data_IF_971785573038
#
_entry.id   IF_971785573038
#
_cell.length_a   1.000
_cell.length_b   1.000
_cell.length_c   1.000
_cell.angle_alpha   90.00
_cell.angle_beta   90.00
_cell.angle_gamma   90.00
#
_symmetry.space_group_name_H-M   'P 1'
#
loop_
_entity.id
_entity.type
_entity.pdbx_description
1 polymer ?
#
# COMPACT_ATOMS: atom_id res chain seq x y z
N UNK A 1 18.97 9.61 3.93
CA UNK A 1 17.65 10.14 3.32
C UNK A 1 17.44 11.42 4.57
N UNK A 2 16.68 12.34 3.86
CA UNK A 2 16.38 13.21 4.60
C UNK A 2 15.17 13.57 5.32
N UNK A 3 15.52 14.18 6.59
CA UNK A 3 13.96 14.43 7.08
C UNK A 3 13.24 15.69 6.18
N UNK A 4 12.02 15.44 6.40
CA UNK A 4 10.82 16.13 5.34
C UNK A 4 10.65 17.38 5.97
N UNK A 5 11.15 17.53 7.18
CA UNK A 5 11.25 18.80 8.25
C UNK A 5 12.54 19.38 8.00
N UNK A 6 13.49 19.22 7.37
CA UNK A 6 14.74 19.79 7.16
C UNK A 6 14.63 20.12 5.66
N UNK A 7 14.93 22.06 5.70
CA UNK A 7 15.44 22.85 4.67
C UNK A 7 16.69 22.68 4.00
N UNK A 8 16.59 22.03 3.25
CA UNK A 8 17.84 21.83 2.21
C UNK A 8 18.56 22.89 1.95
N UNK A 9 17.83 24.35 1.83
CA UNK A 9 18.68 25.96 1.03
C UNK A 9 19.73 25.76 2.45
N UNK A 10 20.01 25.24 3.37
CA UNK A 10 20.48 25.40 4.53
C UNK A 10 22.13 24.58 4.69
N UNK A 11 23.37 25.10 4.20
CA UNK A 11 24.62 24.46 3.94
C UNK A 11 24.90 24.32 4.58
N UNK A 12 24.64 24.10 6.10
CA UNK A 12 25.60 24.09 7.21
C UNK A 12 25.20 22.93 7.63
N UNK A 13 24.17 22.48 7.55
CA UNK A 13 23.05 20.89 7.89
C UNK A 13 23.50 20.23 6.74
N UNK A 14 23.37 20.42 5.56
CA UNK A 14 24.14 19.70 4.79
C UNK A 14 25.17 19.38 4.71
N UNK A 15 26.51 20.14 5.13
CA UNK A 15 27.61 19.49 5.57
C UNK A 15 28.11 18.44 6.44
N UNK A 16 27.54 18.98 7.92
CA UNK A 16 26.98 18.30 8.89
C UNK A 16 26.44 16.47 8.41
N UNK A 17 25.45 16.48 7.74
CA UNK A 17 25.05 15.61 7.30
C UNK A 17 25.61 14.65 5.92
N UNK A 18 26.25 14.89 5.29
CA UNK A 18 27.45 14.05 4.30
C UNK A 18 28.87 13.91 4.69
N UNK A 19 28.88 14.65 6.27
CA UNK A 19 30.08 14.16 6.98
C UNK A 19 30.18 13.14 8.22
N UNK A 20 28.81 11.97 8.27
CA UNK A 20 28.41 11.44 8.88
C UNK A 20 28.01 12.07 10.63
N UNK A 21 27.78 13.20 10.73
CA UNK A 21 28.04 13.57 11.66
C UNK A 21 26.51 14.00 12.66
N UNK A 22 25.49 13.32 11.79
CA UNK A 22 24.25 13.54 12.19
C UNK A 22 23.66 12.08 12.04
N UNK A 23 23.01 11.49 13.11
CA UNK A 23 21.74 10.19 12.68
C UNK A 23 20.42 10.93 13.00
N UNK A 24 20.05 10.69 11.88
CA UNK A 24 18.54 10.83 11.42
C UNK A 24 17.65 9.73 12.20
N UNK A 25 17.42 9.99 13.49
CA UNK A 25 16.11 8.95 14.35
C UNK A 25 15.41 8.55 12.97
N UNK A 26 14.88 7.44 12.83
CA UNK A 26 13.52 6.51 12.48
C UNK A 26 12.16 7.72 12.52
N UNK A 27 11.56 8.34 13.68
CA UNK A 27 10.48 8.48 13.98
C UNK A 27 10.93 10.09 12.76
N UNK A 28 12.08 10.60 12.05
CA UNK A 28 12.04 11.73 11.11
C UNK A 28 12.13 11.26 9.69
N UNK A 29 10.99 11.47 9.73
CA UNK A 29 10.60 10.87 8.18
C UNK A 29 11.01 11.35 6.82
N UNK A 30 11.61 10.88 5.97
CA UNK A 30 12.02 11.27 4.37
C UNK A 30 10.75 11.30 3.69
N UNK A 31 11.55 12.66 3.32
CA UNK A 31 10.52 13.37 1.91
C UNK A 31 10.15 12.14 1.09
N UNK A 32 10.74 11.46 0.85
CA UNK A 32 10.37 10.43 -0.67
C UNK A 32 9.18 9.53 -0.12
N UNK A 33 8.81 9.78 1.06
CA UNK A 33 7.10 9.10 1.72
C UNK A 33 6.47 9.78 0.98
N UNK A 34 6.51 10.95 0.65
CA UNK A 34 5.82 11.78 0.18
C UNK A 34 5.12 12.31 -1.32
N UNK A 35 4.24 12.52 -1.83
CA UNK A 35 3.55 12.43 -3.11
C UNK A 35 4.20 13.95 -3.71
N UNK A 36 4.93 13.81 -5.07
CA UNK A 36 6.10 14.66 -5.66
C UNK A 36 7.06 14.74 -4.91
N UNK A 37 7.25 14.33 -3.70
CA UNK A 37 8.43 14.46 -2.88
C UNK A 37 8.07 16.08 -2.08
N UNK A 38 7.23 16.44 -1.73
CA UNK A 38 6.43 17.62 -1.44
C UNK A 38 5.94 17.74 -0.04
N UNK A 39 6.75 18.32 1.46
CA UNK A 39 6.40 17.85 2.42
C UNK A 39 5.54 19.45 2.51
N UNK A 40 4.29 19.16 3.10
CA UNK A 40 3.38 20.22 3.34
C UNK A 40 3.69 20.34 5.31
N UNK A 41 4.23 21.94 5.51
CA UNK A 41 4.08 22.03 7.24
C UNK A 41 2.74 22.14 7.75
N UNK A 42 1.69 22.59 7.21
CA UNK A 42 -0.45 23.27 7.18
C UNK A 42 -0.43 22.14 7.10
N UNK A 43 -0.19 20.91 6.28
CA UNK A 43 -1.15 19.25 6.35
C UNK A 43 0.08 18.46 6.09
N UNK A 44 0.20 18.03 7.29
CA UNK A 44 1.13 16.98 7.49
C UNK A 44 0.69 15.80 6.91
N UNK A 45 -0.27 15.50 6.19
CA UNK A 45 -1.14 14.24 5.83
C UNK A 45 -1.11 14.58 4.11
N UNK A 46 -0.79 15.56 3.70
CA UNK A 46 -0.68 16.06 2.43
C UNK A 46 0.53 15.50 1.62
N UNK A 47 -0.79 13.89 0.47
CA UNK A 47 0.57 13.27 -0.11
C UNK A 47 1.52 12.14 0.90
N UNK A 48 1.23 12.38 2.39
CA UNK A 48 2.04 11.39 3.16
C UNK A 48 1.53 9.84 2.56
N UNK A 49 2.72 8.96 2.48
CA UNK A 49 2.56 7.98 1.77
C UNK A 49 2.32 7.82 0.64
N UNK A 50 2.36 8.45 -0.07
CA UNK A 50 1.61 8.16 -1.64
C UNK A 50 2.66 8.89 -2.76
N UNK A 51 4.23 8.46 -2.24
CA UNK A 51 5.23 8.63 -3.92
C UNK A 51 5.10 7.35 -4.48
N UNK A 52 5.21 8.28 -5.93
CA UNK A 52 5.54 6.87 -7.21
C UNK A 52 6.11 6.15 -6.75
N UNK A 53 7.34 6.59 -5.94
CA UNK A 53 8.32 5.40 -5.57
C UNK A 53 7.93 4.19 -4.73
N UNK A 54 7.42 4.32 -3.75
CA UNK A 54 6.95 3.31 -2.86
C UNK A 54 5.54 2.59 -3.60
N UNK A 55 4.83 3.31 -4.21
CA UNK A 55 4.11 2.64 -5.24
C UNK A 55 4.82 1.46 -6.43
N UNK A 56 5.67 1.83 -6.97
CA UNK A 56 6.47 1.27 -7.63
C UNK A 56 7.11 -0.03 -7.10
N UNK A 57 7.65 0.41 -6.09
CA UNK A 57 8.41 -1.09 -4.75
C UNK A 57 6.97 -1.64 -4.28
N UNK A 58 5.96 -1.57 -3.75
CA UNK A 58 5.04 -2.42 -3.66
C UNK A 58 4.15 -3.12 -4.40
N UNK A 59 4.42 -2.47 -6.27
CA UNK A 59 3.94 -3.43 -7.14
C UNK A 59 5.36 -4.02 -7.41
N UNK A 60 6.74 -3.79 -7.72
CA UNK A 60 8.01 -4.65 -7.18
C UNK A 60 7.46 -5.84 -6.65
N UNK A 61 7.53 -5.87 -5.41
CA UNK A 61 7.98 -6.54 -4.11
C UNK A 61 6.13 -7.09 -3.99
N UNK A 62 5.26 -6.99 -4.53
CA UNK A 62 3.84 -7.81 -3.85
C UNK A 62 3.20 -8.29 -5.53
N UNK A 63 3.61 -7.28 -6.29
CA UNK A 63 2.84 -8.04 -7.68
C UNK A 63 3.54 -8.53 -8.48
N UNK A 64 4.59 -7.58 -9.56
CA UNK A 64 4.97 -8.21 -10.48
C UNK A 64 6.17 -7.42 -11.22
N UNK A 65 7.43 -7.25 -11.05
CA UNK A 65 7.96 -6.33 -12.51
C UNK A 65 7.37 -5.91 -13.22
N UNK A 66 6.79 -6.53 -14.41
CA UNK A 66 6.00 -6.43 -14.84
C UNK A 66 4.68 -5.89 -15.02
N UNK A 67 4.66 -5.41 -13.88
CA UNK A 67 2.97 -4.49 -13.28
C UNK A 67 3.36 -2.98 -13.20
N UNK A 68 5.13 -3.09 -13.50
CA UNK A 68 5.46 -1.26 -13.27
C UNK A 68 5.64 -0.73 -14.94
N UNK A 69 6.41 -2.00 -16.21
CA UNK A 69 5.73 -1.50 -17.15
C UNK A 69 4.81 -1.72 -17.76
N UNK A 70 4.40 -1.49 -18.95
CA UNK A 70 2.99 -1.37 -19.88
C UNK A 70 3.19 -2.82 -20.75
N UNK A 71 4.13 -3.93 -20.57
CA UNK A 71 4.29 -4.67 -21.56
C UNK A 71 4.20 -5.79 -20.56
N UNK A 72 3.21 -6.91 -20.70
CA UNK A 72 2.94 -7.83 -19.94
C UNK A 72 4.14 -9.00 -20.35
N UNK A 73 4.72 -9.19 -19.52
CA UNK A 73 5.74 -10.53 -19.96
C UNK A 73 6.11 -11.43 -18.71
N UNK A 74 5.00 -11.81 -18.05
CA UNK A 74 5.09 -12.51 -16.70
C UNK A 74 4.61 -13.74 -16.92
N UNK A 75 5.37 -14.63 -17.09
CA UNK A 75 5.67 -16.43 -16.84
C UNK A 75 5.46 -16.84 -15.34
N UNK A 76 5.77 -15.91 -14.28
CA UNK A 76 4.90 -16.41 -12.87
C UNK A 76 4.34 -15.75 -12.48
N UNK A 77 3.24 -16.42 -11.24
CA UNK A 77 2.30 -15.63 -10.41
C UNK A 77 3.37 -14.59 -9.46
N UNK A 78 2.56 -13.56 -9.11
CA UNK A 78 2.79 -12.39 -8.15
C UNK A 78 2.59 -13.15 -6.66
N UNK A 79 3.49 -12.23 -5.87
CA UNK A 79 3.68 -12.76 -4.48
C UNK A 79 2.22 -12.38 -3.68
N UNK A 80 1.87 -11.26 -4.40
CA UNK A 80 0.01 -11.23 -3.65
C UNK A 80 -0.62 -12.34 -4.31
N UNK A 81 -0.35 -12.75 -5.72
CA UNK A 81 -1.43 -13.91 -6.16
C UNK A 81 -0.96 -15.30 -5.20
N UNK A 82 0.23 -15.38 -5.47
CA UNK A 82 0.47 -16.55 -4.43
C UNK A 82 0.24 -16.48 -2.94
N UNK A 83 -0.12 -15.35 -2.13
CA UNK A 83 0.02 -15.19 -0.86
C UNK A 83 -1.95 -15.13 -0.84
N UNK A 84 -2.53 -15.10 -1.41
CA UNK A 84 -3.95 -14.91 -1.67
C UNK A 84 -4.20 -13.31 -1.07
N UNK A 85 -3.51 -12.17 -1.26
CA UNK A 85 -3.21 -10.79 -1.13
C UNK A 85 -4.22 -10.26 -1.67
N UNK A 86 -5.39 -9.66 -1.28
CA UNK A 86 -6.61 -8.78 -2.11
C UNK A 86 -6.75 -7.46 -1.56
N UNK A 87 -5.86 -7.02 -0.55
CA UNK A 87 -5.79 -5.52 -0.53
C UNK A 87 -4.38 -4.94 0.16
N UNK A 88 -4.39 -4.20 0.39
CA UNK A 88 -2.96 -3.51 1.25
C UNK A 88 -3.59 -3.59 2.19
N UNK A 89 -1.95 -3.81 3.47
CA UNK A 89 -2.78 -3.83 5.02
C UNK A 89 -1.56 -2.59 5.16
N UNK A 90 -1.82 -2.23 6.19
CA UNK A 90 -1.05 -1.17 7.05
C UNK A 90 0.54 -1.77 7.00
N UNK A 91 0.64 -2.99 7.94
CA UNK A 91 1.78 -3.61 7.66
C UNK A 91 3.11 -3.48 6.36
N UNK A 92 1.50 -3.91 5.28
CA UNK A 92 2.72 -4.22 4.19
C UNK A 92 3.18 -2.44 3.22
N UNK A 93 2.53 -1.79 4.15
CA UNK A 93 2.72 -0.48 3.45
C UNK A 93 4.09 -0.14 4.14
N UNK A 94 3.98 -0.47 5.54
CA UNK A 94 5.48 -0.26 6.21
C UNK A 94 6.58 -0.61 6.01
N UNK A 95 5.80 -1.92 5.39
CA UNK A 95 7.42 -2.67 4.82
C UNK A 95 8.07 -2.20 3.95
N UNK A 96 7.21 -1.78 2.45
CA UNK A 96 7.32 -1.21 2.02
C UNK A 96 8.19 -0.24 1.75
N UNK A 97 7.50 1.00 2.76
CA UNK A 97 8.48 1.86 3.11
C UNK A 97 10.10 1.44 3.96
N UNK A 98 10.05 0.89 4.38
CA UNK A 98 11.26 0.45 5.25
C UNK A 98 12.23 -0.16 3.98
N UNK A 99 12.20 -1.05 2.72
CA UNK A 99 12.64 -1.52 1.77
C UNK A 99 13.36 -0.54 0.99
N UNK A 100 12.21 0.49 0.96
CA UNK A 100 12.48 1.72 -0.35
C UNK A 100 13.49 2.69 0.92
N UNK A 101 12.99 2.71 1.77
CA UNK A 101 14.21 3.63 2.78
C UNK A 101 15.64 2.63 2.56
N UNK A 102 16.13 1.58 2.74
CA UNK A 102 16.99 0.79 2.67
C UNK A 102 17.45 1.09 0.98
N UNK A 103 16.99 0.34 0.02
CA UNK A 103 17.29 0.79 -1.22
C UNK A 103 17.83 2.08 -1.65
N UNK A 104 17.69 3.02 -0.98
CA UNK A 104 18.12 4.44 -1.40
C UNK A 104 19.29 4.85 -0.07
N UNK A 105 19.84 4.06 0.71
CA UNK A 105 20.70 3.98 1.41
C UNK A 105 21.87 3.40 1.07
N UNK A 106 23.34 3.87 1.37
CA UNK A 106 24.36 2.87 0.78
C UNK A 106 24.64 2.02 2.21
N UNK A 107 23.58 1.68 2.70
CA UNK A 107 24.08 0.34 3.38
C UNK A 107 24.11 -1.08 2.90
N UNK A 108 25.15 -1.54 2.79
CA UNK A 108 25.20 -2.48 2.04
C UNK A 108 24.27 -3.81 2.85
N UNK A 109 24.28 -3.62 4.15
CA UNK A 109 23.55 -5.05 4.47
C UNK A 109 21.99 -4.16 5.17
N UNK A 110 20.98 -4.78 5.22
CA UNK A 110 19.45 -4.94 5.52
C UNK A 110 19.58 -5.55 6.79
N UNK A 111 20.05 -5.19 8.08
CA UNK A 111 20.23 -5.92 9.67
C UNK A 111 19.16 -5.20 10.32
N UNK A 112 18.26 -5.88 11.12
CA UNK A 112 17.53 -5.70 11.93
C UNK A 112 18.11 -4.36 13.53
N UNK A 113 18.98 -5.40 13.39
CA UNK A 113 20.35 -4.22 14.62
C UNK A 113 20.93 -3.19 14.07
N UNK A 114 20.96 -2.89 13.01
CA UNK A 114 22.06 -1.94 12.05
C UNK A 114 20.97 -0.61 13.01
N UNK A 115 21.64 0.13 13.70
CA UNK A 115 21.49 1.16 13.98
C UNK A 115 21.87 2.36 13.40
N UNK A 116 22.63 2.22 12.05
CA UNK A 116 22.47 3.17 11.27
C UNK A 116 21.51 3.63 10.61
N UNK A 117 20.91 2.79 9.84
CA UNK A 117 19.75 2.99 9.43
C UNK A 117 18.30 2.61 10.60
N UNK A 118 18.46 2.41 11.62
CA UNK A 118 17.48 2.06 12.60
C UNK A 118 15.92 1.56 11.93
N UNK A 119 16.24 0.91 11.30
CA UNK A 119 14.64 0.60 10.57
C UNK A 119 13.32 -0.49 10.48
N UNK A 120 13.93 -0.76 12.20
CA UNK A 120 13.05 -1.43 13.03
C UNK A 120 12.13 0.17 13.44
N UNK A 121 12.77 1.19 13.95
CA UNK A 121 11.81 2.19 14.61
C UNK A 121 11.36 2.83 13.60
N UNK A 122 11.66 2.93 12.37
CA UNK A 122 11.09 3.59 11.35
C UNK A 122 10.11 2.83 10.83
N UNK A 123 9.95 1.35 10.95
CA UNK A 123 8.91 0.56 10.79
C UNK A 123 7.49 0.35 11.78
N UNK A 124 8.11 0.69 12.85
CA UNK A 124 7.15 0.60 13.75
C UNK A 124 6.62 2.18 14.11
N UNK A 125 7.65 3.06 13.65
CA UNK A 125 6.94 4.59 13.56
C UNK A 125 5.79 4.57 12.48
N UNK A 126 6.08 4.07 11.72
CA UNK A 126 4.87 4.25 10.49
C UNK A 126 3.46 3.16 11.16
N UNK A 127 3.71 2.13 11.44
CA UNK A 127 2.89 1.61 12.00
C UNK A 127 2.04 2.10 12.99
N UNK A 128 2.48 2.75 13.97
CA UNK A 128 1.98 3.57 14.92
C UNK A 128 1.50 4.72 14.56
N UNK A 129 1.69 5.61 13.83
CA UNK A 129 0.61 6.30 13.22
C UNK A 129 -0.55 5.65 12.61
N UNK A 130 -0.26 4.96 11.62
CA UNK A 130 -1.39 3.74 10.69
C UNK A 130 -2.14 3.35 12.10
N UNK A 131 -2.09 2.74 12.67
CA UNK A 131 -3.23 2.31 14.34
C UNK A 131 -3.31 3.42 14.68
N UNK A 132 -3.05 4.85 14.71
CA UNK A 132 -3.66 5.80 16.01
C UNK A 132 -4.96 5.89 15.44
N UNK A 133 -5.95 6.23 16.66
CA UNK A 133 -7.08 6.22 16.21
C UNK A 133 -8.06 6.98 15.82
N UNK A 134 -6.84 8.25 16.53
CA UNK A 134 -7.27 9.66 15.95
C UNK A 134 -7.19 9.99 14.92
N UNK A 135 -6.28 9.47 13.77
CA UNK A 135 -5.78 10.04 12.25
C UNK A 135 -6.75 8.85 11.68
N UNK A 136 -7.40 7.95 12.17
CA UNK A 136 -8.55 6.89 11.57
C UNK A 136 -8.89 7.08 9.80
N UNK A 137 -9.37 8.39 9.75
CA UNK A 137 -10.49 9.00 8.59
C UNK A 137 -9.47 9.37 7.56
N UNK A 138 -7.88 9.58 7.84
CA UNK A 138 -6.61 9.98 6.87
C UNK A 138 -6.81 8.35 6.62
N UNK A 139 -6.35 7.78 7.43
CA UNK A 139 -5.45 6.41 7.10
C UNK A 139 -6.38 5.79 6.42
N UNK A 140 -7.91 5.83 6.71
CA UNK A 140 -9.03 4.70 5.90
C UNK A 140 -8.66 5.44 4.32
N UNK A 141 -8.49 6.76 3.92
CA UNK A 141 -8.66 7.55 2.98
C UNK A 141 -7.52 7.05 2.18
N UNK A 142 -6.31 7.30 3.07
CA UNK A 142 -4.66 6.06 2.52
C UNK A 142 -4.97 5.14 1.92
N UNK A 143 -5.42 3.86 2.74
CA UNK A 143 -5.77 2.68 2.97
C UNK A 143 -6.75 2.54 1.20
N UNK A 144 -7.87 3.21 0.96
CA UNK A 144 -8.87 3.33 -0.09
C UNK A 144 -7.83 3.65 -1.52
N UNK A 145 -6.81 4.49 -1.21
CA UNK A 145 -6.15 5.13 -2.35
C UNK A 145 -5.27 3.90 -2.75
N UNK A 146 -4.79 3.41 -2.15
CA UNK A 146 -3.89 2.38 -1.95
C UNK A 146 -4.32 0.99 -2.70
N UNK A 147 -5.70 0.76 -2.27
CA UNK A 147 -6.22 -0.03 -2.72
C UNK A 147 -6.51 -0.32 -4.46
N UNK A 148 -6.75 0.83 -4.67
CA UNK A 148 -7.02 1.61 -6.13
C UNK A 148 -6.10 1.12 -6.93
N UNK A 149 -5.31 1.87 -6.15
CA UNK A 149 -3.93 1.76 -7.14
C UNK A 149 -3.31 0.16 -7.75
N UNK A 150 -3.39 -0.82 -6.48
CA UNK A 150 -2.51 -2.21 -6.67
C UNK A 150 -3.41 -2.84 -6.97
N UNK A 151 -4.98 -3.16 -6.51
CA UNK A 151 -6.26 -3.77 -6.32
C UNK A 151 -7.28 -3.62 -7.03
N UNK A 152 -6.92 -2.87 -7.93
CA UNK A 152 -8.70 -1.96 -8.46
C UNK A 152 -9.53 -3.09 -9.23
N UNK A 153 -9.54 -4.59 -9.07
CA UNK A 153 -10.07 -5.40 -9.40
C UNK A 153 -11.02 -5.83 -7.98
N UNK A 154 -10.70 -5.26 -6.71
CA UNK A 154 -11.34 -5.63 -5.67
C UNK A 154 -11.79 -4.70 -4.86
N UNK A 155 -11.09 -3.02 -5.61
CA UNK A 155 -11.61 -2.11 -4.77
C UNK A 155 -12.92 -1.47 -5.31
N UNK A 156 -13.72 -1.99 -6.40
CA UNK A 156 -15.05 -1.28 -7.17
C UNK A 156 -15.56 -2.34 -6.98
N UNK A 157 -15.48 -3.32 -5.95
CA UNK A 157 -16.52 -4.09 -5.77
C UNK A 157 -18.13 -3.66 -4.67
N UNK A 158 -18.60 -2.68 -5.17
CA UNK A 158 -19.69 -2.12 -5.57
C UNK A 158 -20.91 -3.14 -5.94
N UNK A 159 -20.69 -4.35 -5.29
CA UNK A 159 -22.00 -5.33 -6.18
C UNK A 159 -22.98 -5.12 -5.89
N UNK A 160 -23.20 -4.26 -7.45
CA UNK A 160 -24.98 -4.27 -8.22
C UNK A 160 -25.44 -5.26 -7.74
N UNK A 161 -26.73 -5.60 -6.93
CA UNK A 161 -27.32 -6.80 -6.23
C UNK A 161 -27.63 -7.76 -7.66
N UNK A 162 -27.06 -8.61 -7.59
CA UNK A 162 -27.28 -9.30 -8.52
C UNK A 162 -28.63 -10.34 -8.76
N UNK A 163 -29.99 -8.93 -8.51
CA UNK A 163 -31.64 -9.27 -8.82
C UNK A 163 -31.13 -10.18 -10.59
N UNK A 164 -30.41 -9.62 -11.00
CA UNK A 164 -30.57 -9.88 -12.24
C UNK A 164 -29.52 -11.26 -13.24
N UNK A 165 -29.09 -11.73 -12.38
CA UNK A 165 -27.72 -12.62 -12.91
C UNK A 165 -28.36 -14.31 -13.31
N UNK A 166 -27.92 -14.59 -14.39
CA UNK A 166 -28.14 -15.49 -14.97
C UNK A 166 -28.52 -16.84 -14.10
N UNK A 167 -27.44 -16.91 -13.21
CA UNK A 167 -27.50 -18.08 -11.70
C UNK A 167 -29.10 -18.08 -11.14
N UNK A 168 -29.32 -16.75 -10.99
CA UNK A 168 -30.91 -16.12 -10.14
C UNK A 168 -31.87 -16.69 -10.94
N UNK A 169 -31.95 -16.44 -12.08
CA UNK A 169 -32.94 -16.59 -12.95
C UNK A 169 -33.21 -18.56 -13.60
N UNK A 170 -32.32 -19.04 -13.60
CA UNK A 170 -32.06 -20.17 -13.44
C UNK A 170 -32.52 -21.31 -12.28
N UNK A 171 -32.37 -20.78 -10.81
CA UNK A 171 -32.74 -21.20 -10.16
C UNK A 171 -34.67 -20.87 -10.02
N UNK A 172 -35.13 -19.71 -9.94
CA UNK A 172 -36.16 -19.35 -10.52
C UNK A 172 -36.99 -20.45 -11.63
N UNK A 173 -36.52 -20.76 -12.28
CA UNK A 173 -37.17 -21.21 -13.11
C UNK A 173 -37.06 -22.87 -12.56
N UNK A 174 -36.49 -23.08 -12.18
CA UNK A 174 -36.47 -24.62 -11.38
C UNK A 174 -37.54 -24.89 -10.07
N UNK A 175 -37.32 -23.41 -9.84
CA UNK A 175 -39.08 -23.62 -8.36
C UNK A 175 -39.69 -23.53 -8.92
N UNK A 176 -39.93 -22.68 -9.90
CA UNK A 176 -41.57 -22.71 -11.01
C UNK A 176 -41.59 -24.06 -11.70
N UNK A 177 -40.69 -24.89 -11.54
CA UNK A 177 -40.78 -26.53 -12.30
C UNK A 177 -41.15 -27.24 -11.36
N UNK A 178 -40.74 -27.16 -10.26
CA UNK A 178 -40.87 -27.68 -8.91
C UNK A 178 -42.37 -27.41 -8.45
N UNK A 179 -42.61 -26.47 -8.30
CA UNK A 179 -44.33 -26.15 -8.16
C UNK A 179 -45.14 -26.65 -8.96
N UNK A 180 -44.73 -26.25 -10.35
CA UNK A 180 -45.65 -27.38 -11.37
C UNK A 180 -46.17 -28.15 -11.41
N UNK A 181 -44.90 -29.46 -10.85
CA UNK A 181 -44.65 -30.95 -10.80
C UNK A 181 -45.84 -31.50 -9.31
N UNK A 182 -45.67 -30.01 -8.83
CA UNK A 182 -46.29 -30.69 -7.65
C UNK A 182 -47.82 -30.36 -7.31
N UNK A 183 -48.03 -29.65 -8.24
CA UNK A 183 -49.44 -28.40 -8.49
C UNK A 183 -50.11 -30.00 -9.96
N UNK A 184 -49.17 -30.60 -10.34
CA UNK A 184 -49.83 -31.96 -11.35
C UNK A 184 -50.10 -33.21 -10.91
N UNK A 185 -49.57 -33.59 -9.50
CA UNK A 185 -49.40 -34.63 -8.45
C UNK A 185 -50.97 -34.72 -8.13
N UNK A 186 -51.36 -33.42 -8.02
CA UNK A 186 -53.01 -33.33 -6.98
C UNK A 186 -53.83 -33.36 -7.30
N UNK A 187 -54.32 -33.97 -8.71
CA UNK A 187 -55.77 -34.44 -9.36
C UNK A 187 -55.13 -35.90 -9.11
#
# INVERSE_FOLDING_TARGET
>A
LCPASLDWANTETKTKRVGGHIQVAGDQWPVFLYANYMYDPEDLWNGLLRSGLLVSAFKHIFTSPSSVDQEPKATRSGNARIHGMRSVTKASLGYVATQARFALTSAQVFSRMDHVTDSERFYNSILDLLDDADEKDEVDQLMTWWNRQVFPLYSDIERLPSKNSTLARIWQKRAEYRERQEDGMGL
#
